data_IF_610144425406
#
_entry.id   IF_610144425406
#
_cell.length_a   1.000
_cell.length_b   1.000
_cell.length_c   1.000
_cell.angle_alpha   90.00
_cell.angle_beta   90.00
_cell.angle_gamma   90.00
#
_symmetry.space_group_name_H-M   'P 1'
#
loop_
_entity.id
_entity.type
_entity.pdbx_description
1 polymer ?
#
# COMPACT_ATOMS: atom_id res chain seq x y z
N UNK A 1 -24.88 -13.95 19.20
CA UNK A 1 -24.66 -12.97 18.48
C UNK A 1 -25.67 -11.87 19.58
N UNK A 2 -24.88 -11.13 20.55
CA UNK A 2 -25.10 -10.28 21.52
C UNK A 2 -25.08 -8.97 20.62
N UNK A 3 -26.62 -8.37 20.59
CA UNK A 3 -26.33 -7.01 20.22
C UNK A 3 -25.85 -6.18 21.05
N UNK A 4 -24.66 -5.46 20.94
CA UNK A 4 -23.82 -4.79 21.78
C UNK A 4 -24.12 -3.47 21.31
N UNK A 5 -25.22 -3.31 22.64
CA UNK A 5 -25.37 -1.75 22.70
C UNK A 5 -24.45 -0.58 22.76
N UNK A 6 -24.47 0.08 21.89
CA UNK A 6 -24.05 1.23 21.57
C UNK A 6 -24.06 2.04 23.05
N UNK A 7 -23.99 1.69 24.23
CA UNK A 7 -23.78 2.83 25.09
C UNK A 7 -22.72 3.88 24.52
N UNK A 8 -23.04 5.05 24.34
CA UNK A 8 -22.41 6.16 24.02
C UNK A 8 -21.21 6.61 24.97
N UNK A 9 -19.92 5.48 24.96
CA UNK A 9 -18.84 5.67 25.78
C UNK A 9 -17.92 6.88 25.61
N UNK A 10 -17.69 7.68 26.06
CA UNK A 10 -16.34 8.79 25.75
C UNK A 10 -15.56 8.74 24.77
N UNK A 11 -15.04 7.13 24.54
CA UNK A 11 -14.19 6.86 24.04
C UNK A 11 -14.20 6.63 22.37
N UNK A 12 -15.94 6.28 22.14
CA UNK A 12 -15.55 6.41 21.04
C UNK A 12 -15.67 7.87 20.11
N UNK A 13 -16.13 8.86 21.03
CA UNK A 13 -16.19 10.51 20.57
C UNK A 13 -14.30 10.95 20.39
N UNK A 14 -14.03 9.91 21.13
CA UNK A 14 -11.99 10.19 21.26
C UNK A 14 -11.58 9.62 19.65
N UNK A 15 -12.24 8.56 19.52
CA UNK A 15 -11.56 7.67 18.34
C UNK A 15 -11.96 8.11 17.17
N UNK A 16 -13.54 8.79 17.41
CA UNK A 16 -13.97 9.29 15.68
C UNK A 16 -12.86 10.61 15.37
N UNK A 17 -12.74 11.24 16.52
CA UNK A 17 -12.15 12.52 16.67
C UNK A 17 -10.17 12.26 15.65
N UNK A 18 -9.77 11.44 15.90
CA UNK A 18 -8.31 10.86 15.95
C UNK A 18 -8.91 10.21 14.53
N UNK A 19 -10.05 9.39 14.14
CA UNK A 19 -10.27 9.17 12.86
C UNK A 19 -9.96 10.81 11.56
N UNK A 20 -11.21 11.66 11.92
CA UNK A 20 -11.07 13.17 11.51
C UNK A 20 -9.95 13.21 11.43
N UNK A 21 -9.06 13.55 12.60
CA UNK A 21 -8.26 14.68 12.55
C UNK A 21 -7.10 13.74 11.61
N UNK A 22 -6.30 12.00 11.72
CA UNK A 22 -5.52 11.48 11.16
C UNK A 22 -5.73 11.46 9.80
N UNK A 23 -7.04 12.02 9.29
CA UNK A 23 -7.29 11.72 7.72
C UNK A 23 -8.09 10.54 6.93
N UNK A 24 -8.22 9.41 8.53
CA UNK A 24 -8.41 7.90 8.01
C UNK A 24 -9.58 7.59 7.36
N UNK A 25 -10.57 8.66 7.17
CA UNK A 25 -11.66 8.39 6.45
C UNK A 25 -11.27 8.44 4.89
N UNK A 26 -10.07 9.08 4.28
CA UNK A 26 -9.44 9.01 3.05
C UNK A 26 -9.00 7.48 2.68
N UNK A 27 -8.50 6.74 3.85
CA UNK A 27 -8.36 5.14 3.53
C UNK A 27 -9.23 4.25 3.04
N UNK A 28 -10.76 5.20 3.94
CA UNK A 28 -12.06 4.16 3.26
C UNK A 28 -12.50 4.08 2.44
N UNK A 29 -12.46 5.27 1.38
CA UNK A 29 -12.39 6.05 0.42
C UNK A 29 -11.53 5.77 -0.89
N UNK A 30 -10.41 5.91 -0.59
CA UNK A 30 -8.99 5.57 -1.35
C UNK A 30 -7.98 4.61 -1.35
N UNK A 31 -7.77 3.71 -2.13
CA UNK A 31 -6.25 2.94 -1.71
C UNK A 31 -5.44 3.55 -1.00
N UNK A 32 -4.77 2.41 -0.16
CA UNK A 32 -3.53 2.97 0.40
C UNK A 32 -2.53 3.46 -0.89
N UNK A 33 -2.07 4.51 -1.11
CA UNK A 33 -1.21 4.72 -2.23
C UNK A 33 -0.77 5.89 -2.03
N UNK A 34 0.13 6.51 -3.23
CA UNK A 34 0.71 7.83 -2.96
C UNK A 34 -0.10 9.17 -3.26
N UNK A 35 -1.40 9.18 -4.17
CA UNK A 35 -2.47 10.19 -3.69
C UNK A 35 -2.90 10.16 -2.06
N UNK A 36 -3.51 9.25 -1.79
CA UNK A 36 -3.78 9.23 -0.45
C UNK A 36 -2.95 9.24 0.66
N UNK A 37 -1.53 9.17 0.52
CA UNK A 37 -0.75 9.90 0.99
C UNK A 37 -0.18 10.89 1.29
N UNK A 38 -0.42 11.61 -0.18
CA UNK A 38 -0.41 13.23 -0.95
C UNK A 38 -1.79 14.09 0.11
N UNK A 39 -3.01 13.75 -0.41
CA UNK A 39 -4.38 14.58 0.43
C UNK A 39 -3.77 14.08 2.11
N UNK A 40 -3.99 13.49 2.85
CA UNK A 40 -3.75 12.94 4.08
C UNK A 40 -2.89 14.17 4.65
N UNK A 41 -1.47 14.22 4.00
CA UNK A 41 -0.61 15.06 4.34
C UNK A 41 -1.27 16.55 4.48
N UNK A 42 -1.75 16.80 2.82
CA UNK A 42 -2.78 18.34 3.31
C UNK A 42 -3.47 18.71 4.64
N UNK A 43 -4.43 17.33 4.31
CA UNK A 43 -5.49 17.19 5.53
C UNK A 43 -5.05 17.83 7.29
N UNK A 44 -3.86 16.99 7.34
CA UNK A 44 -3.11 16.96 8.52
C UNK A 44 -2.14 18.43 8.76
N UNK A 45 -1.76 19.03 7.69
CA UNK A 45 -1.08 20.17 7.73
C UNK A 45 -2.06 20.93 7.57
N UNK A 46 -3.40 21.33 7.11
CA UNK A 46 -4.33 22.41 7.57
C UNK A 46 -4.55 22.32 8.89
N UNK A 47 -4.80 20.89 9.58
CA UNK A 47 -4.73 20.98 11.11
C UNK A 47 -4.07 21.47 11.71
N UNK A 48 -2.88 20.68 11.69
CA UNK A 48 -1.89 21.62 12.42
C UNK A 48 -1.48 22.87 12.47
N UNK A 49 -1.68 23.69 11.01
CA UNK A 49 -1.52 25.45 10.77
C UNK A 49 -3.07 25.62 11.63
N UNK A 50 -3.76 25.46 11.61
CA UNK A 50 -5.31 25.54 12.27
C UNK A 50 -4.50 25.79 13.54
N UNK A 51 -4.36 24.57 14.28
CA UNK A 51 -3.81 24.69 16.01
C UNK A 51 -3.00 25.80 16.12
N UNK A 52 -1.83 25.73 15.37
CA UNK A 52 -0.89 26.61 16.06
C UNK A 52 -1.34 28.16 15.51
N UNK A 53 -1.95 28.97 14.50
CA UNK A 53 -2.73 29.71 14.73
C UNK A 53 -3.49 30.22 15.97
N UNK A 54 -4.42 28.98 16.35
CA UNK A 54 -5.53 28.96 17.51
C UNK A 54 -4.14 29.45 18.68
N UNK A 55 -3.21 28.40 18.75
CA UNK A 55 -2.44 28.92 20.20
C UNK A 55 -1.57 30.05 20.32
N UNK A 56 -1.38 30.56 18.72
CA UNK A 56 -0.90 31.82 18.79
C UNK A 56 -1.80 33.01 19.31
N UNK A 57 -2.77 33.38 18.52
CA UNK A 57 -3.56 33.96 19.24
C UNK A 57 -3.98 33.59 20.53
N UNK A 58 -4.02 32.51 21.27
CA UNK A 58 -4.59 32.58 22.81
C UNK A 58 -2.94 33.06 23.56
N UNK A 59 -1.73 33.30 23.09
CA UNK A 59 -0.65 33.71 23.82
C UNK A 59 -1.18 35.15 23.88
N UNK A 60 -1.31 36.34 22.60
CA UNK A 60 -1.05 37.68 22.37
C UNK A 60 -1.50 38.26 23.81
N UNK A 61 -0.79 39.46 24.21
CA UNK A 61 -0.91 39.75 25.34
C UNK A 61 -2.31 41.01 24.97
N UNK A 62 -3.60 40.89 25.71
CA UNK A 62 -4.90 41.63 25.44
C UNK A 62 -5.75 41.00 24.62
N UNK A 63 -5.13 39.26 24.67
CA UNK A 63 -6.51 38.32 23.39
C UNK A 63 -7.70 38.30 24.23
N UNK A 64 -9.02 39.34 23.35
CA UNK A 64 -9.98 38.86 24.23
C UNK A 64 -10.31 37.84 23.06
N UNK A 65 -11.32 36.37 23.81
CA UNK A 65 -11.79 35.31 23.77
C UNK A 65 -12.84 34.80 22.58
N UNK A 66 -12.48 35.91 21.68
CA UNK A 66 -13.57 36.18 20.31
C UNK A 66 -13.40 35.70 19.55
N UNK A 67 -13.85 34.91 18.60
CA UNK A 67 -13.79 34.33 17.08
C UNK A 67 -13.51 35.44 16.35
N UNK A 68 -12.28 36.00 15.58
CA UNK A 68 -12.63 37.07 14.33
C UNK A 68 -12.26 36.57 13.20
N UNK A 69 -12.67 36.52 12.29
CA UNK A 69 -12.63 36.05 11.21
C UNK A 69 -11.21 36.84 10.20
N UNK A 70 -11.10 38.12 10.62
CA UNK A 70 -10.55 39.21 9.70
C UNK A 70 -8.97 38.73 10.68
N UNK A 71 -9.07 38.80 11.55
CA UNK A 71 -7.94 38.29 12.34
C UNK A 71 -7.32 37.25 12.05
N UNK A 72 -8.19 36.00 12.25
CA UNK A 72 -7.78 34.86 11.90
C UNK A 72 -7.16 34.58 10.37
N UNK A 73 -7.69 35.72 9.79
CA UNK A 73 -7.21 35.90 7.77
C UNK A 73 -5.66 36.56 7.60
N UNK A 74 -5.54 37.35 8.89
CA UNK A 74 -3.72 38.24 8.92
C UNK A 74 -2.91 37.05 9.43
N UNK A 75 -3.29 36.78 10.63
CA UNK A 75 -2.51 35.99 10.92
C UNK A 75 -1.95 34.36 10.07
N UNK A 76 -3.10 34.29 9.63
CA UNK A 76 -2.73 32.83 8.07
C UNK A 76 -2.46 33.85 7.14
N UNK A 77 -2.56 34.62 6.77
CA UNK A 77 -1.50 34.63 5.86
C UNK A 77 0.01 35.89 6.44
N UNK A 78 0.32 36.01 7.10
CA UNK A 78 1.53 36.34 7.93
C UNK A 78 2.07 35.19 8.41
N UNK A 79 1.68 33.82 8.35
CA UNK A 79 2.13 32.66 9.26
C UNK A 79 2.57 31.93 7.80
N UNK A 80 1.72 31.73 6.50
CA UNK A 80 1.58 31.50 5.26
C UNK A 80 3.23 30.93 5.01
N UNK A 81 3.84 31.15 5.13
CA UNK A 81 5.34 30.20 5.16
C UNK A 81 5.67 28.90 5.52
N UNK A 82 4.82 29.06 6.96
CA UNK A 82 4.93 27.86 7.73
C UNK A 82 4.56 26.37 7.11
N UNK A 83 3.38 26.95 5.96
CA UNK A 83 2.55 25.40 5.60
C UNK A 83 3.56 24.86 4.83
N UNK A 84 4.56 25.65 3.69
CA UNK A 84 5.78 24.36 3.22
C UNK A 84 6.33 23.10 4.40
N UNK A 85 7.03 24.18 5.17
CA UNK A 85 7.47 22.66 5.95
C UNK A 85 6.45 21.78 7.11
N UNK A 86 5.56 22.40 7.17
CA UNK A 86 4.65 21.40 7.80
C UNK A 86 4.41 20.12 6.95
N UNK A 87 3.97 20.84 5.25
CA UNK A 87 3.71 19.76 4.75
C UNK A 87 4.32 19.06 4.42
N UNK A 88 5.89 19.43 4.24
CA UNK A 88 6.90 18.60 3.77
C UNK A 88 7.18 17.89 4.83
N UNK A 89 7.53 18.17 6.06
CA UNK A 89 7.39 17.09 7.31
C UNK A 89 6.51 16.10 7.77
N UNK A 90 5.00 16.44 7.48
CA UNK A 90 3.62 15.38 7.55
C UNK A 90 4.11 14.42 6.24
N UNK A 91 4.32 15.14 5.26
CA UNK A 91 4.28 13.91 3.64
C UNK A 91 5.39 13.47 3.94
N UNK A 92 6.47 13.65 4.35
CA UNK A 92 8.04 12.55 4.37
C UNK A 92 6.99 11.47 5.74
N UNK A 93 6.63 11.91 6.75
CA UNK A 93 6.16 10.78 7.74
C UNK A 93 5.24 9.68 7.39
N UNK A 94 4.04 10.11 6.54
CA UNK A 94 3.40 9.40 5.71
C UNK A 94 4.05 8.39 4.73
N UNK A 95 4.48 9.39 3.65
CA UNK A 95 5.00 8.15 2.57
C UNK A 95 6.31 7.42 3.26
N UNK A 96 7.29 7.53 4.39
CA UNK A 96 7.52 6.69 4.85
C UNK A 96 7.30 4.92 5.76
N UNK A 97 5.90 5.72 6.39
CA UNK A 97 5.21 4.94 6.78
C UNK A 97 4.45 3.71 5.90
N UNK A 98 3.93 4.75 4.88
CA UNK A 98 3.35 3.71 3.40
C UNK A 98 4.72 3.01 2.94
N UNK A 99 6.04 3.32 2.23
CA UNK A 99 6.77 2.97 2.09
C UNK A 99 7.12 1.51 2.73
N UNK A 100 7.29 1.64 4.46
CA UNK A 100 7.50 0.53 5.30
C UNK A 100 6.51 -0.62 5.06
N UNK A 101 4.61 -0.05 5.17
CA UNK A 101 3.95 -1.27 5.31
C UNK A 101 4.12 -1.57 3.68
N UNK A 102 4.54 -1.24 2.57
CA UNK A 102 4.58 -1.65 1.10
C UNK A 102 5.67 -2.86 0.77
N UNK A 103 6.70 -2.60 1.69
CA UNK A 103 7.73 -3.42 1.58
C UNK A 103 7.94 -4.06 3.06
N UNK A 104 6.95 -4.39 3.81
CA UNK A 104 6.70 -5.24 4.93
C UNK A 104 5.75 -6.24 3.72
N UNK A 105 4.78 -5.64 3.57
CA UNK A 105 3.73 -6.98 2.68
C UNK A 105 4.39 -7.63 1.78
N UNK A 106 5.14 -6.45 1.00
CA UNK A 106 5.92 -7.08 -0.55
C UNK A 106 6.96 -8.20 0.04
N UNK A 107 7.93 -7.60 0.95
CA UNK A 107 8.79 -9.41 1.43
C UNK A 107 7.93 -10.46 2.49
N UNK A 108 7.09 -10.37 3.16
CA UNK A 108 6.28 -11.20 3.37
C UNK A 108 6.15 -12.53 2.18
N UNK A 109 5.46 -11.76 0.85
CA UNK A 109 4.85 -12.48 -0.15
C UNK A 109 6.07 -13.45 -1.07
N UNK A 110 7.26 -12.28 -1.02
CA UNK A 110 8.18 -13.41 -1.58
C UNK A 110 8.86 -14.08 -0.73
N UNK A 111 8.87 -13.84 0.79
CA UNK A 111 9.61 -15.09 1.61
C UNK A 111 8.56 -16.22 1.75
N UNK A 112 7.40 -16.23 1.73
CA UNK A 112 5.90 -17.41 1.27
C UNK A 112 6.38 -18.34 0.14
N UNK A 113 6.59 -17.16 -0.91
CA UNK A 113 6.96 -17.79 -2.29
C UNK A 113 8.34 -18.62 -2.32
N UNK A 114 9.00 -17.88 -1.74
CA UNK A 114 10.81 -18.77 -1.59
C UNK A 114 10.97 -19.81 -0.70
N UNK A 115 9.82 -20.28 0.24
CA UNK A 115 9.35 -21.08 0.92
C UNK A 115 9.03 -22.25 0.28
N UNK A 116 7.54 -22.14 -0.10
CA UNK A 116 6.94 -22.80 -1.16
C UNK A 116 8.15 -23.36 -2.30
N UNK A 117 8.91 -23.14 -2.94
CA UNK A 117 9.59 -23.63 -4.03
C UNK A 117 11.40 -24.19 -3.43
N UNK A 118 11.33 -23.87 -2.04
CA UNK A 118 12.70 -23.97 -1.25
C UNK A 118 12.37 -25.57 -0.94
N UNK A 119 11.11 -25.68 -0.71
CA UNK A 119 10.68 -27.41 0.12
C UNK A 119 10.43 -28.43 -0.86
N UNK A 120 11.16 -29.51 -0.86
CA UNK A 120 10.34 -30.56 -1.72
C UNK A 120 8.99 -30.84 -1.47
N UNK A 121 8.56 -31.10 -2.83
CA UNK A 121 7.26 -31.29 -3.18
C UNK A 121 6.41 -32.39 -1.91
N UNK A 122 7.30 -33.20 -1.16
CA UNK A 122 6.49 -33.94 -0.10
C UNK A 122 6.74 -33.22 1.37
N UNK A 123 7.40 -32.06 1.32
CA UNK A 123 8.08 -31.90 2.68
C UNK A 123 6.90 -30.45 3.21
N UNK A 124 6.17 -30.05 2.46
CA UNK A 124 5.64 -28.57 2.69
C UNK A 124 4.07 -28.36 3.17
N UNK A 125 3.60 -28.90 4.10
CA UNK A 125 2.62 -28.89 4.47
C UNK A 125 1.42 -27.50 3.44
N UNK A 126 0.89 -28.16 2.68
CA UNK A 126 -0.30 -27.74 1.94
C UNK A 126 -1.13 -26.29 3.28
N UNK A 127 -1.45 -27.22 4.24
CA UNK A 127 -2.30 -26.60 5.29
C UNK A 127 -1.75 -24.99 6.15
N UNK A 128 -0.01 -25.50 5.78
CA UNK A 128 0.91 -24.15 6.72
C UNK A 128 0.87 -23.42 5.43
N UNK A 129 1.17 -23.51 4.32
CA UNK A 129 1.06 -22.42 2.92
C UNK A 129 -0.23 -21.82 2.72
N UNK A 130 -1.36 -22.54 3.31
CA UNK A 130 -2.65 -21.67 3.13
C UNK A 130 -2.71 -20.76 4.45
N UNK A 131 -2.38 -21.19 5.76
CA UNK A 131 -2.38 -20.41 6.52
C UNK A 131 -1.57 -18.84 6.19
N UNK A 132 -0.13 -19.46 5.56
CA UNK A 132 0.66 -17.74 5.36
C UNK A 132 0.25 -17.16 4.48
N UNK A 133 -0.72 -17.65 3.45
CA UNK A 133 -1.23 -16.88 2.63
C UNK A 133 -2.17 -16.07 3.06
N UNK A 134 -3.09 -17.06 3.92
CA UNK A 134 -4.36 -16.51 5.27
C UNK A 134 -3.87 -14.98 5.94
N UNK A 135 -2.64 -15.41 6.50
CA UNK A 135 -2.28 -14.56 7.03
C UNK A 135 -1.87 -13.42 6.27
N UNK A 136 -1.34 -13.17 4.79
CA UNK A 136 -0.89 -12.38 4.32
C UNK A 136 -1.95 -11.57 3.67
N UNK A 137 -2.81 -12.21 3.45
CA UNK A 137 -4.57 -11.87 3.03
C UNK A 137 -5.15 -10.39 4.33
N UNK A 138 -5.04 -10.98 5.59
CA UNK A 138 -5.10 -10.40 6.28
C UNK A 138 -4.57 -8.80 6.56
N UNK A 139 -3.55 -9.20 6.56
CA UNK A 139 -2.59 -8.27 6.68
C UNK A 139 -2.45 -7.39 5.67
N UNK A 140 -2.80 -7.37 4.91
CA UNK A 140 -3.09 -6.51 3.50
C UNK A 140 -4.56 -6.00 3.48
N UNK A 141 -5.80 -6.28 4.23
CA UNK A 141 -6.60 -5.58 4.37
C UNK A 141 -6.46 -4.76 5.90
N UNK A 142 -6.03 -5.33 6.61
CA UNK A 142 -5.18 -4.14 8.43
C UNK A 142 -4.27 -2.88 7.65
N UNK A 143 -3.86 -3.27 6.74
CA UNK A 143 -2.79 -2.47 6.27
C UNK A 143 -3.50 -1.04 5.05
N UNK A 144 -4.67 -1.65 4.83
CA UNK A 144 -5.57 -1.03 3.72
C UNK A 144 -4.62 -0.84 2.87
N UNK A 145 -3.90 -1.76 2.37
CA UNK A 145 -3.29 -1.90 0.91
C UNK A 145 -3.87 -3.60 0.43
N UNK A 146 -4.84 -4.14 0.96
CA UNK A 146 -5.38 -4.91 -0.39
C UNK A 146 -6.04 -4.81 -1.76
N UNK A 147 -6.98 -3.24 -1.31
CA UNK A 147 -7.26 -2.57 -2.27
C UNK A 147 -6.06 -1.94 -3.67
N UNK A 148 -4.95 -1.86 -3.07
CA UNK A 148 -4.03 -1.46 -4.06
C UNK A 148 -3.86 -2.18 -5.35
N UNK A 149 -3.43 -1.58 -6.38
CA UNK A 149 -3.30 -1.81 -7.70
C UNK A 149 -2.01 -3.10 -7.89
N UNK A 150 -0.99 -3.29 -7.10
CA UNK A 150 0.11 -3.94 -7.04
C UNK A 150 -0.61 -5.26 -6.32
N UNK A 151 -0.93 -5.55 -5.21
CA UNK A 151 -1.71 -6.48 -4.37
C UNK A 151 -2.47 -7.52 -4.52
N UNK A 152 -4.07 -6.55 -4.85
CA UNK A 152 -5.53 -6.41 -5.36
C UNK A 152 -5.19 -7.74 -6.17
N UNK A 153 -4.95 -8.24 -7.48
CA UNK A 153 -4.77 -9.08 -8.49
C UNK A 153 -4.56 -10.50 -7.80
N UNK A 154 -3.23 -10.53 -6.46
CA UNK A 154 -2.72 -11.41 -5.81
C UNK A 154 -3.52 -12.02 -4.59
N UNK A 155 -4.55 -11.06 -4.29
CA UNK A 155 -5.53 -11.51 -3.18
C UNK A 155 -6.91 -12.11 -3.86
N UNK A 156 -6.87 -11.67 -4.55
CA UNK A 156 -8.12 -11.99 -5.74
C UNK A 156 -8.08 -13.26 -6.25
N UNK A 157 -6.76 -14.10 -6.51
CA UNK A 157 -6.47 -15.24 -6.67
C UNK A 157 -6.43 -16.34 -5.16
N UNK A 158 -5.83 -15.58 -4.07
CA UNK A 158 -5.66 -16.38 -2.72
C UNK A 158 -6.78 -16.38 -2.35
N UNK A 159 -8.31 -15.23 -2.53
CA UNK A 159 -9.39 -15.55 -1.85
C UNK A 159 -9.98 -15.99 -2.95
N UNK A 160 -9.52 -16.90 -4.16
CA UNK A 160 -9.97 -18.02 -4.98
C UNK A 160 -10.06 -19.65 -4.74
N UNK A 161 -8.73 -19.67 -3.76
CA UNK A 161 -8.29 -21.06 -3.38
C UNK A 161 -9.36 -21.52 -1.85
N UNK A 162 -9.80 -22.61 -1.79
CA UNK A 162 -10.75 -22.48 -0.76
C UNK A 162 -9.75 -23.04 0.47
N UNK A 163 -9.02 -23.42 0.74
CA UNK A 163 -8.20 -23.54 1.98
C UNK A 163 -7.56 -22.33 2.26
N UNK A 164 -6.54 -21.59 1.72
CA UNK A 164 -6.58 -20.25 1.81
C UNK A 164 -7.99 -19.57 3.00
N UNK A 165 -9.32 -19.47 1.90
CA UNK A 165 -10.12 -18.87 2.38
C UNK A 165 -11.18 -19.41 3.68
N UNK A 166 -10.86 -20.74 3.60
CA UNK A 166 -11.11 -21.66 5.29
C UNK A 166 -10.47 -21.42 6.51
N UNK A 167 -8.96 -21.10 5.65
CA UNK A 167 -8.51 -20.84 7.23
C UNK A 167 -8.76 -19.20 7.41
N UNK A 168 -8.99 -18.18 6.66
CA UNK A 168 -9.30 -17.18 7.17
C UNK A 168 -10.59 -16.98 7.96
N UNK A 169 -11.26 -17.86 7.01
CA UNK A 169 -13.32 -17.57 7.92
C UNK A 169 -12.85 -18.80 9.46
N UNK A 170 -11.80 -19.36 9.81
CA UNK A 170 -11.31 -19.84 10.69
C UNK A 170 -10.91 -19.28 12.03
N UNK A 171 -10.44 -18.06 11.95
CA UNK A 171 -9.84 -16.98 12.45
C UNK A 171 -10.62 -16.46 13.63
N UNK A 172 -10.30 -16.26 14.85
CA UNK A 172 -11.67 -15.90 15.81
C UNK A 172 -12.36 -14.09 15.24
N UNK A 173 -10.70 -13.46 14.50
CA UNK A 173 -10.80 -12.79 14.42
C UNK A 173 -11.52 -12.28 12.70
N UNK A 174 -11.87 -13.26 12.14
CA UNK A 174 -13.00 -13.09 10.69
C UNK A 174 -13.55 -14.06 10.47
N UNK A 175 -14.73 -13.30 10.17
CA UNK A 175 -15.85 -14.13 9.72
C UNK A 175 -16.24 -14.00 8.41
N UNK A 176 -17.26 -15.12 7.65
CA UNK A 176 -17.15 -15.25 6.69
C UNK A 176 -17.75 -13.90 5.68
N UNK A 177 -19.20 -13.44 6.85
CA UNK A 177 -19.44 -12.26 6.17
C UNK A 177 -18.18 -10.78 5.44
N UNK A 178 -17.04 -11.07 6.28
CA UNK A 178 -16.16 -10.30 6.40
C UNK A 178 -15.61 -10.37 5.07
N UNK A 179 -14.82 -11.87 4.58
CA UNK A 179 -14.11 -12.35 3.49
C UNK A 179 -14.67 -12.17 2.60
N UNK A 180 -16.28 -12.08 2.45
CA UNK A 180 -17.12 -11.91 1.35
C UNK A 180 -16.81 -10.62 1.01
N UNK A 181 -17.01 -9.52 1.81
CA UNK A 181 -16.77 -8.11 1.42
C UNK A 181 -15.21 -8.02 1.26
N UNK A 182 -14.36 -8.58 1.33
CA UNK A 182 -13.21 -8.47 1.13
C UNK A 182 -13.03 -8.25 -0.24
N UNK A 183 -13.55 -9.92 -0.69
CA UNK A 183 -13.21 -10.33 -1.88
C UNK A 183 -13.83 -8.93 -3.06
N UNK A 184 -15.27 -9.13 -2.86
CA UNK A 184 -15.95 -8.33 -3.62
C UNK A 184 -15.46 -6.52 -3.83
N UNK A 185 -14.70 -5.74 -2.44
CA UNK A 185 -13.36 -5.23 -2.63
C UNK A 185 -12.76 -5.44 -3.72
N UNK A 186 -11.36 -5.87 -3.74
CA UNK A 186 -10.47 -6.57 -4.44
C UNK A 186 -10.73 -6.67 -5.90
N UNK A 187 -12.25 -7.70 -5.71
CA UNK A 187 -12.64 -7.74 -7.30
C UNK A 187 -12.77 -6.57 -8.33
N UNK A 188 -13.48 -5.58 -7.59
CA UNK A 188 -14.02 -4.08 -8.02
C UNK A 188 -12.80 -3.36 -8.25
N UNK A 189 -11.35 -3.72 -7.09
CA UNK A 189 -10.71 -2.97 -7.50
C UNK A 189 -9.87 -3.23 -8.77
N UNK A 190 -9.52 -4.62 -8.70
CA UNK A 190 -8.76 -5.24 -10.07
C UNK A 190 -9.54 -4.68 -11.44
N UNK A 191 -11.36 -4.87 -11.36
CA UNK A 191 -11.92 -4.39 -12.49
C UNK A 191 -11.92 -2.93 -12.82
N UNK A 192 -11.75 -2.30 -11.88
CA UNK A 192 -11.55 -1.01 -11.79
C UNK A 192 -9.90 -0.51 -12.79
N UNK A 193 -8.79 -1.07 -12.36
CA UNK A 193 -7.97 -1.01 -12.75
C UNK A 193 -7.54 -1.40 -14.22
N UNK A 194 -8.41 -2.73 -14.79
CA UNK A 194 -8.41 -2.94 -15.99
C UNK A 194 -8.74 -2.73 -16.98
N UNK A 195 -10.30 -1.77 -16.50
CA UNK A 195 -11.09 -0.68 -17.07
C UNK A 195 -9.74 1.01 -17.35
N UNK A 196 -9.44 1.00 -16.59
CA UNK A 196 -8.37 2.26 -16.78
C UNK A 196 -7.08 2.13 -17.56
N UNK A 197 -6.73 0.62 -17.50
CA UNK A 197 -5.60 0.52 -18.67
C UNK A 197 -6.21 0.06 -19.95
N UNK A 198 -7.33 -0.91 -20.27
CA UNK A 198 -8.29 -0.41 -21.88
C UNK A 198 -8.24 0.68 -22.23
N UNK A 199 -8.72 1.35 -21.34
CA UNK A 199 -9.10 3.01 -21.78
C UNK A 199 -7.55 3.33 -22.31
N UNK A 200 -6.91 3.24 -21.76
CA UNK A 200 -5.26 4.01 -22.19
C UNK A 200 -5.03 3.42 -23.28
N UNK A 201 -5.62 2.15 -23.76
CA UNK A 201 -4.80 1.23 -24.78
C UNK A 201 -5.54 1.69 -25.75
N UNK A 202 -7.14 2.56 -25.94
CA UNK A 202 -8.02 2.58 -26.66
C UNK A 202 -8.76 0.56 -27.09
N UNK A 203 -8.49 0.22 -25.76
CA UNK A 203 -9.04 -1.47 -26.25
C UNK A 203 -10.42 -1.21 -25.88
N UNK A 204 -11.35 -2.05 -26.40
CA UNK A 204 -12.36 -2.73 -25.65
C UNK A 204 -12.40 -3.44 -24.67
N UNK A 205 -13.12 -2.78 -23.59
CA UNK A 205 -12.22 -3.62 -22.16
C UNK A 205 -13.73 -4.92 -22.24
N UNK A 206 -14.90 -4.64 -22.47
CA UNK A 206 -16.03 -5.73 -22.14
C UNK A 206 -15.69 -7.15 -23.33
N UNK A 207 -14.90 -6.98 -24.79
CA UNK A 207 -14.48 -7.84 -25.42
C UNK A 207 -13.06 -8.63 -24.60
N UNK A 208 -12.39 -7.97 -24.33
CA UNK A 208 -10.87 -8.33 -23.32
C UNK A 208 -11.71 -8.68 -21.94
N UNK A 209 -12.18 -8.64 -21.49
CA UNK A 209 -13.37 -9.60 -20.25
C UNK A 209 -13.61 -11.11 -20.91
N UNK A 210 -14.54 -11.19 -21.78
CA UNK A 210 -14.94 -11.98 -22.55
C UNK A 210 -14.53 -12.92 -22.75
N UNK A 211 -12.79 -12.37 -23.90
CA UNK A 211 -12.24 -13.26 -24.07
C UNK A 211 -11.35 -14.02 -22.60
N UNK A 212 -11.06 -13.18 -21.53
CA UNK A 212 -10.62 -14.07 -20.25
C UNK A 212 -11.22 -14.58 -19.41
N UNK A 213 -12.62 -14.19 -19.30
CA UNK A 213 -13.45 -15.05 -18.44
C UNK A 213 -13.69 -17.14 -19.67
N UNK A 214 -13.85 -16.35 -20.78
CA UNK A 214 -13.40 -17.69 -21.45
C UNK A 214 -12.19 -18.59 -21.52
N UNK A 215 -11.05 -18.02 -21.73
CA UNK A 215 -9.88 -18.57 -21.00
C UNK A 215 -9.73 -19.02 -19.73
N UNK A 216 -10.27 -18.42 -18.57
CA UNK A 216 -10.63 -18.92 -17.56
C UNK A 216 -11.30 -20.01 -17.34
N UNK A 217 -12.11 -19.94 -17.77
CA UNK A 217 -13.23 -21.56 -18.22
C UNK A 217 -12.58 -22.70 -18.74
N UNK A 218 -11.77 -22.37 -19.93
CA UNK A 218 -10.91 -23.89 -20.03
C UNK A 218 -10.04 -24.02 -19.44
N UNK A 219 -9.21 -24.02 -18.14
CA UNK A 219 -8.39 -24.47 -17.55
C UNK A 219 -6.77 -24.16 -18.55
N UNK A 220 -7.11 -23.35 -19.62
CA UNK A 220 -6.35 -23.74 -20.40
C UNK A 220 -4.56 -22.67 -19.94
N UNK A 221 -3.24 -23.53 -20.11
CA UNK A 221 -2.08 -22.46 -19.98
C UNK A 221 -2.36 -21.16 -20.46
N UNK A 222 -3.00 -21.22 -21.76
CA UNK A 222 -3.02 -20.19 -22.47
C UNK A 222 -3.65 -19.02 -21.79
N UNK A 223 -4.70 -19.04 -20.58
CA UNK A 223 -5.28 -18.35 -19.61
C UNK A 223 -4.18 -17.71 -18.64
N UNK A 224 -3.21 -18.43 -18.39
CA UNK A 224 -2.42 -18.41 -17.50
C UNK A 224 -1.08 -17.17 -18.45
N UNK A 225 -0.96 -17.60 -20.01
CA UNK A 225 -0.42 -17.36 -21.15
C UNK A 225 -1.47 -15.35 -21.31
N UNK A 226 -2.33 -15.47 -21.08
CA UNK A 226 -2.93 -14.25 -21.44
C UNK A 226 -2.63 -12.88 -19.66
N UNK A 227 -2.65 -13.92 -18.78
CA UNK A 227 -2.14 -13.36 -18.05
C UNK A 227 -0.96 -12.66 -18.01
N UNK A 228 0.18 -13.78 -18.62
CA UNK A 228 1.50 -13.35 -19.49
C UNK A 228 1.66 -12.19 -20.34
N UNK A 229 0.88 -12.02 -21.25
CA UNK A 229 0.59 -11.15 -21.94
C UNK A 229 0.43 -9.72 -21.90
N UNK A 230 -0.89 -10.27 -20.47
CA UNK A 230 -0.43 -9.10 -19.49
C UNK A 230 0.23 -8.68 -18.88
N UNK A 231 2.17 -9.85 -19.17
CA UNK A 231 3.25 -9.74 -18.81
C UNK A 231 4.13 -8.05 -19.58
N UNK A 232 3.42 -7.93 -20.76
CA UNK A 232 3.97 -7.08 -21.42
C UNK A 232 3.37 -5.28 -20.68
N UNK A 233 2.20 -6.06 -19.99
CA UNK A 233 2.17 -4.89 -18.72
C UNK A 233 3.00 -4.97 -17.45
N UNK A 234 3.60 -6.29 -17.53
CA UNK A 234 4.54 -6.33 -16.30
C UNK A 234 5.77 -6.03 -17.01
N UNK A 235 6.20 -5.97 -18.44
CA UNK A 235 7.19 -5.30 -19.20
C UNK A 235 7.13 -3.72 -18.91
N UNK A 236 5.96 -3.10 -18.88
CA UNK A 236 5.90 -1.62 -18.62
C UNK A 236 5.69 -1.21 -17.21
N UNK A 237 5.50 -2.04 -16.59
CA UNK A 237 5.69 -2.29 -14.67
C UNK A 237 6.99 -2.78 -13.76
N UNK A 238 7.86 -3.57 -14.84
CA UNK A 238 9.04 -3.76 -14.30
C UNK A 238 9.74 -3.40 -15.51
N UNK A 239 9.50 -2.37 -16.36
CA UNK A 239 10.31 -1.42 -16.84
C UNK A 239 10.55 -0.42 -15.70
N UNK A 240 9.67 0.20 -14.84
CA UNK A 240 10.03 0.91 -13.54
C UNK A 240 10.36 -0.47 -12.69
N UNK A 241 9.95 -1.41 -12.56
CA UNK A 241 10.60 -2.50 -11.21
C UNK A 241 11.77 -2.85 -11.68
N UNK A 242 12.49 -3.13 -12.95
CA UNK A 242 13.67 -3.25 -13.38
C UNK A 242 14.51 -2.16 -13.37
N UNK A 243 14.03 -0.89 -13.43
CA UNK A 243 14.98 0.58 -12.95
C UNK A 243 15.03 0.59 -12.20
N UNK A 244 14.31 0.31 -10.66
CA UNK A 244 14.16 0.36 -9.36
C UNK A 244 14.99 -0.79 -8.84
N UNK A 245 15.17 -2.18 -9.58
CA UNK A 245 15.87 -3.10 -9.33
C UNK A 245 17.24 -2.63 -9.69
N UNK A 246 17.67 -2.48 -10.71
CA UNK A 246 19.20 -1.56 -11.31
C UNK A 246 19.13 -1.01 -10.01
N UNK A 247 18.71 -0.19 -9.59
CA UNK A 247 19.04 1.08 -8.37
C UNK A 247 19.60 0.58 -7.37
N UNK A 248 18.50 -0.37 -6.78
CA UNK A 248 19.43 -0.51 -6.01
C UNK A 248 19.38 -2.44 -5.39
N UNK A 249 19.29 -3.40 -5.95
CA UNK A 249 20.03 -4.22 -6.16
C UNK A 249 21.69 -3.94 -6.58
N UNK A 250 21.99 -3.55 -7.32
CA UNK A 250 23.54 -2.79 -7.78
C UNK A 250 24.14 -1.30 -7.25
N UNK A 251 23.55 -0.88 -5.95
CA UNK A 251 24.14 0.53 -5.34
C UNK A 251 25.12 0.09 -4.31
N UNK A 252 25.36 -1.07 -3.82
CA UNK A 252 25.97 -1.25 -2.47
C UNK A 252 27.27 -2.20 -3.14
N UNK A 253 27.95 -3.05 -4.55
CA UNK A 253 28.91 -3.16 -5.02
C UNK A 253 29.96 -2.37 -5.48
N UNK A 254 30.40 -1.77 -4.28
CA UNK A 254 31.68 -1.01 -5.43
C UNK A 254 32.15 -2.22 -5.79
N UNK A 255 32.85 -2.77 -7.01
CA UNK A 255 33.40 -3.15 -7.44
C UNK A 255 34.80 -2.58 -7.55
N UNK A 256 35.47 -3.57 -6.66
CA UNK A 256 37.50 -3.14 -6.21
C UNK A 256 37.48 -3.83 -7.57
N UNK A 257 37.80 -2.94 -8.82
CA UNK A 257 38.70 -3.16 -9.71
C UNK A 257 40.38 -3.81 -9.23
N UNK A 258 39.77 -5.52 -9.06
CA UNK A 258 41.34 -5.82 -8.92
C UNK A 258 42.30 -5.43 -10.01
N UNK A 259 42.70 -4.39 -10.24
CA UNK A 259 44.02 -4.23 -11.14
C UNK A 259 45.07 -5.68 -10.97
N UNK A 260 44.80 -6.70 -11.98
CA UNK A 260 45.71 -8.19 -12.62
C UNK A 260 46.73 -7.37 -13.01
N UNK A 261 47.54 -5.98 -12.69
CA UNK A 261 48.98 -6.05 -13.13
C UNK A 261 49.95 -6.73 -12.06
N UNK A 262 50.07 -7.74 -12.52
CA UNK A 262 51.28 -8.38 -11.88
C UNK A 262 52.66 -7.19 -12.39
N UNK A 263 52.76 -6.68 -11.39
CA UNK A 263 54.20 -5.73 -11.24
C UNK A 263 55.10 -6.68 -10.27
N UNK A 264 55.87 -7.29 -11.41
CA UNK A 264 57.66 -8.23 -10.61
C UNK A 264 58.08 -6.97 -10.04
N UNK A 265 57.79 -6.48 -8.75
CA UNK A 265 59.17 -6.06 -7.99
C UNK A 265 60.49 -6.86 -8.04
N UNK A 266 61.19 -6.20 -9.55
CA UNK A 266 62.71 -6.63 -9.02
C UNK A 266 63.18 -5.82 -8.29
N UNK A 267 64.18 -6.60 -7.64
CA UNK A 267 65.38 -6.10 -6.44
C UNK A 267 66.26 -5.53 -7.81
N UNK A 268 67.21 -4.03 -6.98
CA UNK A 268 67.98 -3.58 -6.80
C UNK A 268 68.18 -2.28 -6.17
N UNK A 269 68.86 -2.38 -4.84
CA UNK A 269 69.84 -1.28 -4.19
C UNK A 269 70.59 -0.67 -5.42
N UNK A 270 71.25 0.36 -5.35
CA UNK A 270 72.70 0.71 -4.46
C UNK A 270 72.28 1.64 -3.29
#
# INVERSE_FOLDING_TARGET
MGKWQLGSHPLYLLDSFFELASGEILLRLLPNGGLTVFLRSLWVTAWIFAVAIGMYSCLQPNTIWVFDASQARELSLEHFRWLGPIFAATYAAFYARYASQWSYLANLYNQIMDARYSTNETDCCEETLSDWHAAFVQDAEALHLATNPMFAPMIVELLGDDEVAKSIEGSELWGKERVARLKGKVEKAVERQDRKFAFRLGLDFEKRREEFEEARHKKSLEGFVYRLEIRDVTRYLAGSWKEWEIQNCYGQEKVVLRDDRGGTQGNRQP
#
